data_IF_525888203867
#
_entry.id   IF_525888203867
#
_cell.length_a   1.000
_cell.length_b   1.000
_cell.length_c   1.000
_cell.angle_alpha   90.00
_cell.angle_beta   90.00
_cell.angle_gamma   90.00
#
_symmetry.space_group_name_H-M   'P 1'
#
loop_
_entity.id
_entity.type
_entity.pdbx_description
1 polymer ?
#
# COMPACT_ATOMS: atom_id res chain seq x y z
N UNK A 1 8.98 -11.75 -53.38
CA UNK A 1 8.61 -12.78 -52.55
C UNK A 1 8.12 -11.94 -51.40
N UNK A 2 6.83 -12.08 -51.17
CA UNK A 2 6.11 -12.12 -50.08
C UNK A 2 6.40 -13.04 -49.04
N UNK A 3 6.58 -12.88 -47.51
CA UNK A 3 6.79 -13.66 -47.01
C UNK A 3 5.86 -13.10 -45.44
N UNK A 4 5.01 -13.46 -45.76
CA UNK A 4 4.15 -13.04 -44.03
C UNK A 4 4.28 -13.94 -43.09
N UNK A 5 4.26 -13.06 -42.08
CA UNK A 5 4.31 -13.76 -41.03
C UNK A 5 3.04 -13.91 -40.15
N UNK A 6 1.93 -14.55 -39.67
CA UNK A 6 1.19 -15.11 -39.67
C UNK A 6 0.98 -14.64 -37.77
N UNK A 7 -0.11 -13.70 -37.69
CA UNK A 7 -0.53 -13.53 -36.36
C UNK A 7 -1.53 -13.96 -36.13
N UNK A 8 -1.14 -15.15 -35.20
CA UNK A 8 -1.80 -16.21 -34.50
C UNK A 8 -1.15 -15.74 -32.53
N UNK A 9 -2.17 -15.34 -32.30
CA UNK A 9 -3.08 -15.66 -30.48
C UNK A 9 -1.65 -14.96 -29.62
N UNK A 10 -1.60 -13.51 -29.58
CA UNK A 10 -2.11 -12.49 -28.78
C UNK A 10 -3.05 -12.02 -27.63
N UNK A 11 -4.13 -12.60 -28.21
CA UNK A 11 -5.77 -13.16 -27.37
C UNK A 11 -5.22 -13.81 -26.02
N UNK A 12 -5.03 -15.13 -26.74
CA UNK A 12 -4.69 -16.33 -25.81
C UNK A 12 -3.80 -16.34 -24.87
N UNK A 13 -2.75 -15.36 -24.93
CA UNK A 13 -1.56 -15.12 -24.63
C UNK A 13 -1.64 -14.57 -23.26
N UNK A 14 -2.42 -13.50 -23.49
CA UNK A 14 -2.70 -12.53 -22.46
C UNK A 14 -3.93 -12.67 -21.87
N UNK A 15 -4.92 -13.91 -22.17
CA UNK A 15 -5.74 -14.56 -21.46
C UNK A 15 -5.61 -15.42 -20.35
N UNK A 16 -4.30 -15.90 -20.65
CA UNK A 16 -4.12 -17.25 -19.91
C UNK A 16 -3.22 -16.33 -18.73
N UNK A 17 -1.64 -15.44 -19.36
CA UNK A 17 -1.41 -14.14 -18.21
C UNK A 17 -2.40 -13.89 -17.40
N UNK A 18 -3.42 -13.75 -17.67
CA UNK A 18 -4.58 -13.06 -16.55
C UNK A 18 -4.85 -13.95 -15.89
N UNK A 19 -5.30 -15.39 -15.97
CA UNK A 19 -5.47 -16.45 -15.42
C UNK A 19 -4.62 -16.97 -14.31
N UNK A 20 -3.69 -16.70 -14.88
CA UNK A 20 -2.34 -16.81 -13.78
C UNK A 20 -2.21 -15.91 -13.01
N UNK A 21 -2.35 -15.06 -12.59
CA UNK A 21 -2.15 -14.07 -11.85
C UNK A 21 -2.41 -14.25 -10.24
N UNK A 22 -1.57 -14.23 -8.80
CA UNK A 22 -1.52 -14.78 -7.80
C UNK A 22 -1.67 -13.36 -6.74
N UNK A 23 -2.93 -13.40 -6.22
CA UNK A 23 -2.85 -12.13 -5.30
C UNK A 23 -3.17 -12.62 -4.07
N UNK A 24 -1.96 -12.10 -3.34
CA UNK A 24 -2.08 -12.87 -1.69
C UNK A 24 -1.81 -11.52 -0.87
N UNK A 25 -2.90 -12.19 0.34
CA UNK A 25 -3.02 -11.15 1.63
C UNK A 25 -3.07 -11.86 3.18
N UNK A 26 -1.94 -11.26 3.55
CA UNK A 26 -1.79 -12.29 5.19
C UNK A 26 -1.96 -11.49 6.22
N UNK A 27 -2.88 -11.54 6.64
CA UNK A 27 -3.12 -11.02 8.12
C UNK A 27 -3.37 -11.91 9.39
N UNK A 28 -2.65 -11.53 10.23
CA UNK A 28 -2.61 -12.74 11.59
C UNK A 28 -2.41 -13.91 11.03
N UNK A 29 -3.46 -14.99 11.50
CA UNK A 29 -3.36 -16.07 11.36
C UNK A 29 -4.27 -16.42 10.20
N UNK A 30 -4.89 -15.70 9.36
CA UNK A 30 -5.44 -16.04 8.03
C UNK A 30 -4.62 -15.81 6.41
N UNK A 31 -4.93 -16.08 5.70
CA UNK A 31 -4.50 -15.87 4.81
C UNK A 31 -5.30 -15.88 3.44
N UNK A 32 -5.42 -14.75 2.80
CA UNK A 32 -6.51 -14.72 1.21
C UNK A 32 -5.61 -15.18 0.18
N UNK A 33 -5.49 -16.06 -0.69
CA UNK A 33 -5.40 -16.18 -2.39
C UNK A 33 -6.43 -16.23 -2.90
N UNK A 34 -5.83 -15.07 -3.93
CA UNK A 34 -6.77 -14.84 -5.11
C UNK A 34 -6.38 -15.43 -6.46
N UNK A 35 -7.04 -15.73 -7.07
CA UNK A 35 -6.26 -16.16 -9.03
C UNK A 35 -7.43 -15.71 -9.75
N UNK A 36 -6.50 -15.07 -10.89
CA UNK A 36 -6.99 -14.80 -12.13
C UNK A 36 -7.86 -13.11 -11.73
N UNK A 37 -7.86 -13.02 -12.93
CA UNK A 37 -8.33 -11.12 -12.56
C UNK A 37 -9.92 -11.50 -13.81
N UNK A 38 -10.81 -11.31 -13.04
CA UNK A 38 -12.15 -10.87 -13.81
C UNK A 38 -12.68 -9.59 -14.57
N UNK A 39 -11.93 -8.88 -13.86
CA UNK A 39 -12.52 -7.48 -13.91
C UNK A 39 -11.45 -6.66 -13.65
N UNK A 40 -10.63 -5.47 -14.04
CA UNK A 40 -9.98 -4.36 -13.48
C UNK A 40 -10.81 -2.90 -13.40
N UNK A 41 -10.59 -2.64 -12.15
CA UNK A 41 -11.00 -1.15 -11.83
C UNK A 41 -9.79 -0.39 -11.53
N UNK A 42 -9.69 0.54 -13.16
CA UNK A 42 -8.53 1.65 -13.10
C UNK A 42 -9.06 2.87 -12.44
N UNK A 43 -10.13 2.86 -11.65
CA UNK A 43 -10.72 4.65 -11.39
C UNK A 43 -10.29 4.99 -10.46
N UNK A 44 -9.56 6.44 -10.36
CA UNK A 44 -9.15 7.56 -9.92
C UNK A 44 -9.85 7.22 -8.00
N UNK A 45 -9.04 6.84 -7.22
CA UNK A 45 -9.71 7.29 -5.74
C UNK A 45 -10.20 8.50 -5.05
N UNK A 46 -10.28 9.42 -5.86
CA UNK A 46 -10.51 11.04 -5.43
C UNK A 46 -12.17 10.52 -5.04
N UNK A 47 -12.43 11.17 -4.40
CA UNK A 47 -13.77 10.97 -3.69
C UNK A 47 -14.09 10.21 -3.29
N UNK A 48 -13.70 8.90 -3.67
CA UNK A 48 -14.39 7.59 -2.80
C UNK A 48 -14.74 7.23 -1.53
N UNK A 49 -15.01 8.67 -0.44
CA UNK A 49 -15.81 8.99 0.31
C UNK A 49 -17.41 9.12 0.43
N UNK A 50 -17.91 9.52 -1.33
CA UNK A 50 -19.05 9.36 -1.47
C UNK A 50 -19.23 8.27 -2.30
N UNK A 51 -20.88 7.84 -1.68
CA UNK A 51 -21.04 6.68 -2.38
C UNK A 51 -21.49 6.80 -3.80
N UNK A 52 -21.84 7.95 -4.73
CA UNK A 52 -21.98 8.13 -5.47
C UNK A 52 -20.97 8.45 -6.45
N UNK A 53 -19.39 8.31 -6.28
CA UNK A 53 -18.16 8.41 -6.39
C UNK A 53 -18.28 7.24 -7.80
N UNK A 54 -17.47 8.06 -9.12
CA UNK A 54 -17.18 6.49 -9.64
C UNK A 54 -16.39 5.61 -9.19
N UNK A 55 -15.47 5.65 -8.62
CA UNK A 55 -15.13 4.21 -8.03
C UNK A 55 -16.29 3.00 -7.26
N UNK A 56 -16.51 3.86 -6.81
CA UNK A 56 -17.52 3.47 -5.42
C UNK A 56 -18.66 2.42 -6.33
N UNK A 57 -19.33 3.19 -7.43
CA UNK A 57 -20.12 2.63 -8.08
C UNK A 57 -19.69 1.91 -9.42
N UNK A 58 -18.03 1.78 -9.95
CA UNK A 58 -17.52 1.04 -10.90
C UNK A 58 -17.53 -0.83 -9.85
N UNK A 59 -17.29 -0.36 -8.72
CA UNK A 59 -16.72 -1.58 -7.38
C UNK A 59 -18.41 -2.16 -7.73
N UNK A 60 -19.42 -1.62 -7.21
CA UNK A 60 -20.57 -2.46 -7.15
C UNK A 60 -21.06 -3.14 -8.21
N UNK A 61 -20.75 -2.31 -9.52
CA UNK A 61 -21.42 -2.69 -11.27
C UNK A 61 -20.25 -3.79 -11.04
N UNK A 62 -19.50 -3.86 -10.93
CA UNK A 62 -18.38 -5.04 -10.49
C UNK A 62 -18.90 -6.61 -9.83
N UNK A 63 -18.84 -6.24 -8.80
CA UNK A 63 -19.37 -7.06 -7.86
C UNK A 63 -20.91 -7.70 -8.10
N UNK A 64 -22.00 -6.95 -8.51
CA UNK A 64 -22.95 -6.94 -9.60
C UNK A 64 -23.12 -7.79 -10.81
N UNK A 65 -22.05 -7.96 -11.46
CA UNK A 65 -21.82 -8.53 -12.79
C UNK A 65 -21.10 -10.07 -11.99
N UNK A 66 -20.58 -9.78 -11.37
CA UNK A 66 -19.70 -11.31 -10.74
C UNK A 66 -20.89 -12.18 -9.67
N UNK A 67 -21.30 -11.74 -9.33
CA UNK A 67 -22.77 -11.95 -8.78
C UNK A 67 -23.37 -12.90 -9.69
N UNK A 68 -24.08 -12.20 -10.85
CA UNK A 68 -24.26 -12.84 -11.99
C UNK A 68 -23.94 -14.38 -12.56
N UNK A 69 -22.57 -14.14 -12.51
CA UNK A 69 -21.58 -15.37 -13.28
C UNK A 69 -21.48 -16.02 -12.15
N UNK A 70 -22.39 -16.11 -11.11
CA UNK A 70 -22.65 -17.30 -10.13
C UNK A 70 -21.39 -17.19 -8.85
N UNK A 71 -20.82 -16.15 -8.83
CA UNK A 71 -19.93 -15.81 -7.58
C UNK A 71 -20.52 -15.47 -6.23
N UNK A 72 -20.25 -16.14 -5.14
CA UNK A 72 -21.36 -15.81 -3.91
C UNK A 72 -21.02 -14.58 -3.25
N UNK A 73 -19.52 -14.58 -2.80
CA UNK A 73 -18.93 -13.20 -2.17
C UNK A 73 -17.76 -13.27 -2.98
N UNK A 74 -18.12 -12.19 -4.35
CA UNK A 74 -17.09 -11.36 -4.66
C UNK A 74 -16.28 -10.70 -3.96
N UNK A 75 -14.81 -10.44 -4.29
CA UNK A 75 -13.97 -9.29 -3.28
C UNK A 75 -13.33 -8.62 -4.45
N UNK A 76 -12.78 -6.97 -4.12
CA UNK A 76 -12.08 -6.93 -4.51
C UNK A 76 -10.58 -6.49 -4.24
N UNK A 77 -9.18 -7.23 -4.60
CA UNK A 77 -7.92 -6.84 -4.14
C UNK A 77 -7.10 -6.21 -5.28
N UNK A 78 -6.31 -5.02 -4.79
CA UNK A 78 -5.44 -4.56 -5.02
C UNK A 78 -4.91 -3.37 -4.58
N UNK A 79 -4.11 -2.03 -4.94
CA UNK A 79 -3.62 -1.18 -4.76
C UNK A 79 -4.03 0.16 -4.76
N UNK A 80 -4.42 1.11 -4.40
CA UNK A 80 -4.24 2.55 -4.29
C UNK A 80 -3.70 3.02 -4.10
N UNK A 81 -2.89 4.19 -5.14
CA UNK A 81 -1.62 5.09 -5.11
C UNK A 81 -1.88 6.19 -4.53
N UNK A 82 -0.70 6.76 -3.81
CA UNK A 82 -0.58 7.76 -2.66
C UNK A 82 -1.69 9.27 -3.32
N UNK A 83 -1.23 9.17 -4.56
CA UNK A 83 -1.84 10.68 -5.30
C UNK A 83 -3.33 9.59 -5.01
N UNK A 84 -4.67 10.29 -5.00
CA UNK A 84 -5.64 9.24 -5.21
C UNK A 84 -6.70 9.72 -6.62
N UNK A 85 -6.23 10.73 -6.96
CA UNK A 85 -6.31 11.15 -8.67
C UNK A 85 -5.87 10.04 -9.84
N UNK A 86 -4.89 9.48 -9.50
CA UNK A 86 -4.23 8.47 -10.45
C UNK A 86 -5.15 7.72 -10.26
N UNK A 87 -4.85 6.29 -11.43
CA UNK A 87 -5.77 5.49 -11.51
C UNK A 87 -5.66 4.28 -10.57
N UNK A 88 -6.53 3.78 -9.92
CA UNK A 88 -6.43 2.72 -8.88
C UNK A 88 -5.91 1.33 -9.50
N UNK A 89 -5.34 0.33 -9.00
CA UNK A 89 -4.88 -0.96 -9.54
C UNK A 89 -5.65 -2.19 -8.42
N UNK A 90 -7.13 -1.82 -8.59
CA UNK A 90 -8.09 -3.02 -8.20
C UNK A 90 -9.04 -3.79 -9.03
N UNK A 91 -8.96 -5.05 -8.62
CA UNK A 91 -8.94 -6.68 -9.34
C UNK A 91 -10.40 -6.87 -8.75
N UNK A 92 -11.37 -7.71 -9.78
CA UNK A 92 -12.05 -8.78 -8.99
C UNK A 92 -11.81 -9.83 -9.77
N UNK A 93 -11.37 -10.98 -8.90
CA UNK A 93 -10.42 -12.23 -9.03
C UNK A 93 -11.61 -13.28 -10.03
N UNK A 94 -11.08 -14.29 -10.45
CA UNK A 94 -12.45 -15.21 -10.75
C UNK A 94 -12.61 -16.28 -9.15
N UNK A 95 -11.48 -16.39 -8.35
CA UNK A 95 -11.33 -17.53 -7.41
C UNK A 95 -10.96 -16.81 -6.36
N UNK A 96 -10.69 -17.22 -5.17
CA UNK A 96 -10.02 -16.58 -3.72
C UNK A 96 -10.51 -17.43 -2.35
N UNK A 97 -9.96 -17.59 -2.10
CA UNK A 97 -9.71 -18.47 -0.59
C UNK A 97 -9.24 -18.18 1.12
N UNK A 98 -9.97 -17.93 1.57
CA UNK A 98 -9.18 -17.70 2.98
C UNK A 98 -8.68 -18.96 3.84
N UNK A 99 -7.54 -19.39 3.84
CA UNK A 99 -6.86 -20.37 4.80
C UNK A 99 -6.29 -20.16 5.93
N UNK A 100 -6.34 -20.81 6.39
CA UNK A 100 -5.54 -20.80 7.82
C UNK A 100 -3.97 -20.52 7.36
N UNK A 101 -2.85 -19.63 7.83
CA UNK A 101 -1.91 -19.52 7.64
C UNK A 101 -1.30 -20.39 8.15
N UNK A 102 -0.79 -21.36 7.28
CA UNK A 102 0.18 -22.45 7.45
C UNK A 102 1.37 -22.28 7.88
N UNK A 103 2.81 -23.19 8.49
CA UNK A 103 3.70 -23.02 9.35
C UNK A 103 4.26 -22.17 7.56
N UNK A 104 5.35 -21.62 7.74
CA UNK A 104 5.58 -20.47 6.90
C UNK A 104 6.41 -21.65 5.68
N UNK A 105 5.98 -21.24 4.15
CA UNK A 105 6.02 -22.29 3.23
C UNK A 105 8.13 -22.46 3.63
N UNK A 106 7.99 -23.83 2.89
CA UNK A 106 9.72 -24.27 2.51
C UNK A 106 9.95 -24.22 1.43
N UNK A 107 10.42 -22.84 1.41
CA UNK A 107 10.65 -22.02 0.18
C UNK A 107 12.66 -22.99 -0.31
N UNK A 108 12.81 -23.67 -0.82
CA UNK A 108 13.85 -24.09 -1.26
C UNK A 108 15.22 -23.16 -1.04
N UNK A 109 16.54 -23.43 -0.73
CA UNK A 109 17.29 -22.61 -0.57
C UNK A 109 18.13 -22.59 -1.66
N UNK A 110 18.05 -21.79 -2.64
CA UNK A 110 18.50 -21.14 -3.89
C UNK A 110 19.73 -20.26 -3.65
N UNK A 111 20.28 -19.44 -4.04
CA UNK A 111 20.80 -18.35 -3.93
C UNK A 111 20.20 -17.15 -4.53
N UNK A 112 19.88 -16.11 -4.16
CA UNK A 112 19.10 -14.83 -4.97
C UNK A 112 20.13 -14.47 -6.17
N UNK A 113 19.60 -14.13 -6.29
CA UNK A 113 20.72 -12.73 -7.53
C UNK A 113 21.73 -12.44 -7.57
N UNK A 114 22.40 -11.80 -8.38
CA UNK A 114 23.41 -11.09 -7.40
C UNK A 114 23.22 -9.46 -8.13
N UNK A 115 23.29 -9.10 -6.94
CA UNK A 115 22.90 -7.49 -6.94
C UNK A 115 24.12 -6.46 -8.10
N UNK A 116 23.68 -6.24 -9.44
CA UNK A 116 24.21 -5.37 -10.47
C UNK A 116 24.09 -3.99 -10.58
N UNK A 117 23.78 -3.53 -9.93
CA UNK A 117 23.70 -1.96 -9.80
C UNK A 117 22.25 -1.90 -8.67
N UNK A 118 22.41 -0.26 -8.18
CA UNK A 118 21.42 0.32 -6.87
C UNK A 118 21.57 1.58 -7.39
N UNK A 119 20.53 2.33 -7.18
CA UNK A 119 20.21 3.77 -7.21
C UNK A 119 19.58 4.47 -6.07
N UNK A 120 19.46 5.25 -5.55
CA UNK A 120 18.72 6.40 -4.99
C UNK A 120 18.30 7.50 -5.32
N UNK A 121 16.95 7.49 -5.62
CA UNK A 121 16.13 8.55 -6.21
C UNK A 121 14.91 9.33 -4.91
N UNK A 122 15.51 10.39 -4.42
CA UNK A 122 16.82 11.39 -4.56
C UNK A 122 17.91 10.67 -3.96
N UNK A 123 18.72 10.91 -4.51
CA UNK A 123 20.10 11.18 -3.53
C UNK A 123 20.34 11.45 -2.49
N UNK A 124 21.41 11.05 -1.74
CA UNK A 124 21.41 11.34 -0.64
C UNK A 124 21.68 13.54 -0.50
N UNK A 125 22.43 13.80 -1.07
CA UNK A 125 22.57 15.53 -1.48
C UNK A 125 21.35 15.82 -1.54
N UNK A 126 20.23 15.19 -2.80
CA UNK A 126 19.04 15.77 -3.20
C UNK A 126 18.29 15.81 -1.97
N UNK A 127 17.82 14.31 -0.88
CA UNK A 127 17.22 14.29 0.21
C UNK A 127 17.70 15.12 0.84
N UNK A 128 18.60 15.47 1.26
CA UNK A 128 19.06 16.85 2.48
C UNK A 128 18.51 17.81 1.73
N UNK A 129 18.39 18.29 0.52
CA UNK A 129 18.28 19.60 -0.07
C UNK A 129 16.59 20.10 0.67
N UNK A 130 15.92 18.59 -0.11
CA UNK A 130 14.40 18.34 -0.03
C UNK A 130 14.04 18.61 1.46
N UNK A 131 14.84 18.03 2.77
CA UNK A 131 14.25 18.24 3.92
C UNK A 131 14.61 19.88 4.38
N UNK A 132 15.71 20.65 3.88
CA UNK A 132 16.26 21.74 4.34
C UNK A 132 15.29 22.94 3.57
N UNK A 133 14.61 22.50 2.24
CA UNK A 133 13.28 23.04 1.80
C UNK A 133 12.30 23.08 2.80
N UNK A 134 11.92 22.02 2.88
CA UNK A 134 10.48 21.83 3.69
C UNK A 134 10.59 22.49 4.97
N UNK A 135 11.61 22.54 5.75
CA UNK A 135 11.76 23.08 7.04
C UNK A 135 11.48 24.54 6.60
N UNK A 136 12.49 25.45 5.50
CA UNK A 136 11.85 26.75 5.34
C UNK A 136 10.92 27.07 4.87
N UNK A 137 9.73 26.25 4.05
CA UNK A 137 8.17 26.30 3.88
C UNK A 137 7.68 26.06 4.84
N UNK A 138 8.09 25.16 5.79
CA UNK A 138 7.15 25.27 6.98
C UNK A 138 7.11 26.55 7.83
N UNK A 139 8.30 27.87 7.99
CA UNK A 139 7.30 28.82 8.63
C UNK A 139 7.13 29.79 7.55
N UNK A 140 6.58 29.53 6.47
CA UNK A 140 5.70 30.63 5.50
C UNK A 140 4.75 29.55 5.14
N UNK A 141 4.04 28.56 5.83
CA UNK A 141 2.75 27.83 5.42
C UNK A 141 2.31 27.53 6.55
N UNK A 142 0.85 27.34 6.10
CA UNK A 142 0.43 26.23 6.86
C UNK A 142 0.41 24.64 7.11
N UNK A 143 2.06 24.44 6.50
CA UNK A 143 2.02 22.90 6.26
C UNK A 143 2.72 22.82 8.36
N UNK A 144 2.28 21.85 8.76
CA UNK A 144 2.47 21.07 10.05
C UNK A 144 3.22 20.08 10.34
N UNK A 145 3.17 19.43 8.94
CA UNK A 145 3.78 18.05 9.21
C UNK A 145 4.55 17.59 7.80
N UNK A 146 5.36 17.06 7.32
CA UNK A 146 5.44 16.56 5.58
C UNK A 146 6.35 15.51 6.37
N UNK A 147 5.92 14.53 5.30
CA UNK A 147 6.96 13.32 5.31
C UNK A 147 7.45 12.72 3.55
N UNK A 148 8.78 13.06 3.89
CA UNK A 148 9.91 12.98 2.58
C UNK A 148 10.34 11.11 2.74
N UNK A 149 10.22 10.79 1.16
CA UNK A 149 10.82 9.15 1.40
C UNK A 149 11.70 9.49 -0.22
N UNK A 150 12.24 8.27 0.34
CA UNK A 150 13.03 8.05 -0.71
C UNK A 150 13.19 6.75 -1.86
N UNK A 151 13.11 6.40 -3.08
CA UNK A 151 13.44 5.33 -3.94
C UNK A 151 14.58 4.29 -3.50
N UNK A 152 15.06 3.36 -3.46
CA UNK A 152 16.01 2.57 -4.03
C UNK A 152 15.58 1.88 -5.42
N UNK A 153 16.34 1.73 -6.43
CA UNK A 153 16.12 0.89 -7.32
C UNK A 153 17.52 -0.21 -7.07
N UNK A 154 16.99 -1.17 -6.98
CA UNK A 154 18.02 -2.85 -7.14
C UNK A 154 17.73 -3.21 -8.42
N UNK A 155 18.87 -3.48 -8.93
CA UNK A 155 19.10 -4.35 -10.52
C UNK A 155 20.19 -5.36 -10.14
N UNK A 156 19.29 -6.44 -10.88
CA UNK A 156 19.73 -8.16 -10.10
C UNK A 156 20.38 -8.47 -11.42
N UNK A 157 21.48 -9.87 -11.59
CA UNK A 157 21.73 -10.06 -12.77
C UNK A 157 20.75 -11.34 -13.23
N UNK A 158 19.83 -11.57 -12.33
CA UNK A 158 18.88 -12.28 -13.28
C UNK A 158 17.06 -12.07 -12.74
N UNK A 159 16.36 -13.00 -12.80
CA UNK A 159 15.00 -12.77 -12.30
C UNK A 159 14.78 -12.85 -10.95
N UNK A 160 13.98 -11.85 -10.37
CA UNK A 160 14.57 -12.54 -8.54
C UNK A 160 12.94 -13.02 -8.64
N UNK A 161 13.65 -14.41 -7.74
CA UNK A 161 12.18 -15.28 -7.14
C UNK A 161 11.32 -14.22 -6.30
N UNK A 162 10.67 -13.68 -6.32
CA UNK A 162 9.47 -13.27 -5.79
C UNK A 162 8.87 -14.30 -4.21
N UNK A 163 8.84 -15.09 -4.59
CA UNK A 163 7.95 -16.16 -3.22
C UNK A 163 8.96 -16.24 -2.39
N UNK A 164 10.40 -16.64 -2.56
CA UNK A 164 11.20 -16.07 -1.74
C UNK A 164 11.67 -15.31 -1.00
N UNK A 165 11.48 -13.83 -1.84
CA UNK A 165 11.57 -12.45 -1.08
C UNK A 165 10.45 -11.93 -0.24
N UNK A 166 9.10 -12.41 -0.59
CA UNK A 166 8.12 -12.63 0.30
C UNK A 166 8.27 -13.61 1.41
N UNK A 167 8.39 -14.79 1.34
CA UNK A 167 8.99 -15.83 2.45
C UNK A 167 9.98 -14.86 3.17
N UNK A 168 11.31 -14.60 2.91
CA UNK A 168 12.36 -13.77 3.60
C UNK A 168 11.59 -12.50 4.47
N UNK A 169 10.85 -11.96 3.66
CA UNK A 169 10.12 -10.58 4.32
C UNK A 169 9.03 -10.81 5.34
N UNK A 170 8.22 -12.12 5.37
CA UNK A 170 7.39 -12.54 6.03
C UNK A 170 8.14 -13.22 7.64
N UNK A 171 9.61 -13.81 7.36
CA UNK A 171 10.19 -14.26 8.46
C UNK A 171 10.78 -12.84 9.49
N UNK A 172 11.03 -11.77 8.75
CA UNK A 172 11.13 -10.72 9.66
C UNK A 172 10.25 -9.80 10.41
N UNK A 173 9.18 -10.05 9.65
CA UNK A 173 7.81 -9.42 10.33
C UNK A 173 6.56 -9.94 10.35
N UNK A 174 6.79 -11.55 11.15
CA UNK A 174 5.35 -12.16 11.27
C UNK A 174 4.07 -11.48 11.65
N UNK A 175 3.92 -10.44 12.51
CA UNK A 175 3.04 -9.71 12.98
C UNK A 175 2.48 -9.18 11.88
N UNK A 176 3.00 -8.57 10.97
CA UNK A 176 2.72 -7.73 9.52
C UNK A 176 1.48 -8.02 8.83
N UNK A 177 0.96 -7.46 8.46
CA UNK A 177 0.26 -7.88 7.20
C UNK A 177 1.22 -7.71 5.70
N UNK A 178 1.32 -9.39 5.09
CA UNK A 178 1.83 -9.65 4.28
C UNK A 178 1.13 -9.09 2.70
N UNK A 179 1.54 -8.52 1.82
CA UNK A 179 1.27 -8.62 0.21
C UNK A 179 1.70 -8.99 -1.00
N UNK A 180 0.95 -9.73 -1.64
CA UNK A 180 1.54 -9.41 -3.13
C UNK A 180 0.34 -9.21 -3.95
N UNK A 181 0.60 -8.28 -5.04
CA UNK A 181 -0.27 -7.55 -5.76
C UNK A 181 0.35 -7.43 -7.18
N UNK A 182 -0.33 -8.49 -7.94
CA UNK A 182 0.61 -8.32 -9.59
C UNK A 182 0.25 -6.92 -10.19
N UNK A 183 0.92 -5.95 -11.01
CA UNK A 183 0.70 -4.93 -11.74
C UNK A 183 -0.01 -4.64 -12.84
N UNK A 184 -0.07 -3.99 -13.70
CA UNK A 184 -0.78 -3.99 -15.38
C UNK A 184 0.20 -4.11 -15.90
N UNK A 185 1.30 -3.28 -15.56
CA UNK A 185 2.99 -3.07 -16.14
C UNK A 185 3.60 -4.80 -16.46
N UNK A 186 2.91 -6.02 -15.59
CA UNK A 186 3.91 -7.20 -15.39
C UNK A 186 4.54 -7.28 -14.03
N UNK A 187 4.85 -6.37 -13.17
CA UNK A 187 5.27 -6.56 -12.36
C UNK A 187 4.47 -7.26 -11.01
N UNK A 188 5.50 -7.22 -9.59
CA UNK A 188 4.56 -7.23 -8.87
C UNK A 188 5.15 -6.17 -7.48
N UNK A 189 3.99 -5.91 -7.07
CA UNK A 189 3.92 -5.07 -5.69
C UNK A 189 3.81 -5.83 -4.70
N UNK A 190 4.90 -6.20 -4.02
CA UNK A 190 5.05 -7.09 -2.26
C UNK A 190 5.27 -5.89 -1.31
N UNK A 191 5.23 -6.67 0.04
CA UNK A 191 5.42 -6.12 0.99
C UNK A 191 4.75 -6.75 2.31
N UNK A 192 5.36 -6.39 3.54
CA UNK A 192 4.97 -6.93 4.71
C UNK A 192 4.98 -5.37 5.54
N UNK A 193 3.40 -4.37 5.34
CA UNK A 193 3.00 -3.80 6.52
C UNK A 193 2.74 -3.78 7.57
N UNK A 194 3.68 -2.90 8.81
CA UNK A 194 3.63 -3.26 10.41
C UNK A 194 2.16 -2.41 10.69
N UNK A 195 1.64 -1.31 9.86
CA UNK A 195 0.68 -0.62 9.72
C UNK A 195 -0.85 -1.03 8.99
N UNK A 196 -2.30 -1.05 10.14
CA UNK A 196 -3.62 -1.16 9.80
C UNK A 196 -4.09 -0.01 9.37
N UNK A 197 -4.53 0.50 7.94
CA UNK A 197 -4.60 1.78 7.78
C UNK A 197 -6.68 1.53 8.00
N UNK A 198 -7.37 0.34 8.08
CA UNK A 198 -8.37 0.25 8.31
C UNK A 198 -8.73 -1.64 8.14
N UNK A 199 -9.64 -2.30 9.30
CA UNK A 199 -10.33 -3.33 9.13
C UNK A 199 -11.84 -3.14 8.87
N UNK A 200 -12.59 -3.84 8.24
CA UNK A 200 -13.87 -3.89 9.04
C UNK A 200 -14.49 -4.81 8.90
N UNK A 201 -15.42 -5.57 9.92
CA UNK A 201 -16.16 -6.79 9.89
C UNK A 201 -17.35 -6.24 10.51
N UNK A 202 -18.32 -6.15 9.53
CA UNK A 202 -19.94 -5.74 10.06
C UNK A 202 -19.83 -4.44 10.18
N UNK A 203 -20.43 -4.02 11.55
CA UNK A 203 -20.55 -2.77 12.20
C UNK A 203 -19.35 -2.36 12.31
N UNK A 204 -18.18 -2.99 12.74
CA UNK A 204 -16.93 -3.02 13.76
C UNK A 204 -15.75 -2.45 12.64
N UNK A 205 -15.13 -1.34 13.07
CA UNK A 205 -13.88 -1.30 12.72
C UNK A 205 -12.92 -0.81 13.11
N UNK A 206 -11.49 -0.79 13.08
CA UNK A 206 -10.08 -0.92 13.73
C UNK A 206 -9.42 -0.57 12.62
N UNK A 207 -8.63 0.45 13.06
CA UNK A 207 -7.64 1.02 12.49
C UNK A 207 -6.35 1.22 13.70
N UNK A 208 -5.29 0.74 13.08
CA UNK A 208 -3.96 1.14 13.92
C UNK A 208 -2.70 2.05 13.24
N UNK A 209 -2.93 3.30 13.42
CA UNK A 209 -1.85 4.02 12.74
C UNK A 209 -0.85 4.12 13.67
N UNK A 210 0.81 4.17 13.11
CA UNK A 210 1.98 4.24 13.39
C UNK A 210 2.15 5.75 13.13
N UNK A 211 3.38 6.37 14.28
CA UNK A 211 3.96 7.65 13.72
C UNK A 211 4.69 7.98 15.10
N UNK A 212 5.97 8.25 15.00
CA UNK A 212 7.17 8.18 15.51
C UNK A 212 7.56 7.07 15.63
N UNK A 213 9.14 6.68 15.84
CA UNK A 213 9.97 5.66 15.32
C UNK A 213 11.11 5.88 15.89
N UNK A 214 11.74 5.02 16.75
CA UNK A 214 13.03 4.13 17.18
C UNK A 214 13.88 3.37 16.22
N UNK A 215 15.33 3.17 16.00
CA UNK A 215 15.70 1.83 15.31
C UNK A 215 16.01 0.61 16.72
N UNK A 216 15.70 -0.05 16.04
CA UNK A 216 15.87 -1.24 16.72
C UNK A 216 17.71 -1.76 17.31
N UNK A 217 17.70 -2.27 17.96
CA UNK A 217 19.38 -2.78 18.58
C UNK A 217 19.43 -4.11 18.60
N UNK A 218 20.89 -4.75 18.62
CA UNK A 218 20.77 -6.28 18.40
C UNK A 218 21.36 -6.19 20.38
N UNK A 219 22.08 -5.25 21.02
CA UNK A 219 22.00 -5.18 22.28
C UNK A 219 20.76 -4.93 22.99
N UNK A 220 20.08 -5.99 23.63
CA UNK A 220 18.67 -5.54 24.63
C UNK A 220 18.70 -4.62 25.43
N UNK A 221 19.76 -4.06 26.17
CA UNK A 221 19.82 -2.94 27.12
C UNK A 221 19.71 -1.85 26.06
N UNK A 222 20.72 -1.25 24.78
CA UNK A 222 20.73 -0.59 24.07
C UNK A 222 19.37 -0.01 23.48
N UNK A 223 18.50 -1.26 23.27
CA UNK A 223 17.14 -1.42 22.59
C UNK A 223 16.17 -1.16 23.50
N UNK A 224 15.75 -1.31 24.74
CA UNK A 224 15.47 -1.02 25.54
C UNK A 224 15.31 0.78 26.17
N UNK A 225 16.48 0.74 26.15
CA UNK A 225 16.93 2.25 25.75
C UNK A 225 16.18 3.02 24.48
N UNK A 226 16.37 2.69 23.67
CA UNK A 226 15.63 3.14 22.77
C UNK A 226 14.09 3.48 22.96
N UNK A 227 13.76 2.63 23.10
CA UNK A 227 11.83 2.24 23.29
C UNK A 227 11.59 3.22 24.27
N UNK A 228 12.37 3.04 25.38
CA UNK A 228 11.90 4.06 26.81
C UNK A 228 12.00 5.56 25.98
N UNK A 229 13.07 6.43 25.33
CA UNK A 229 13.63 7.48 24.67
C UNK A 229 12.58 7.72 23.79
N UNK A 230 11.84 6.50 22.68
CA UNK A 230 10.76 7.16 22.12
C UNK A 230 9.79 7.39 23.51
N UNK A 231 9.01 6.18 24.15
CA UNK A 231 8.25 6.47 24.94
C UNK A 231 7.85 7.87 25.79
N UNK A 232 9.08 8.54 25.61
CA UNK A 232 9.29 9.55 26.72
C UNK A 232 9.13 11.00 25.29
N UNK A 233 9.43 10.97 24.39
CA UNK A 233 9.64 11.76 23.77
C UNK A 233 8.31 12.94 23.07
N UNK A 234 8.25 13.91 23.78
CA UNK A 234 7.79 14.81 23.39
C UNK A 234 7.27 14.81 21.85
N UNK A 235 8.37 15.16 21.25
CA UNK A 235 8.08 15.58 19.67
C UNK A 235 7.60 14.11 19.33
N UNK A 236 8.14 12.96 19.12
CA UNK A 236 7.09 12.01 18.91
C UNK A 236 5.94 11.83 18.83
N UNK A 237 5.25 12.15 20.30
CA UNK A 237 3.59 11.77 21.08
C UNK A 237 3.26 12.95 20.23
N UNK A 238 3.43 14.45 19.85
CA UNK A 238 3.19 15.34 19.74
C UNK A 238 2.50 15.02 17.68
N UNK A 239 3.79 14.16 17.06
CA UNK A 239 3.73 14.08 15.80
C UNK A 239 2.80 12.84 15.51
N UNK A 240 2.37 11.82 16.40
CA UNK A 240 1.77 11.16 16.80
C UNK A 240 0.31 11.26 17.08
N UNK A 241 0.09 12.31 17.87
CA UNK A 241 -1.29 13.11 18.60
C UNK A 241 -2.03 13.89 16.93
N UNK A 242 -1.13 14.16 15.81
CA UNK A 242 -1.77 14.92 14.88
C UNK A 242 -2.49 13.92 13.85
N UNK A 243 -1.92 12.68 13.73
CA UNK A 243 -1.72 11.19 13.10
C UNK A 243 -3.19 10.99 13.91
N UNK A 244 -3.29 10.55 14.78
CA UNK A 244 -4.87 10.46 15.32
C UNK A 244 -5.87 11.46 15.53
N UNK A 245 -5.50 12.87 15.41
CA UNK A 245 -6.23 13.87 15.50
C UNK A 245 -7.27 13.72 13.89
N UNK A 246 -6.12 12.95 12.85
CA UNK A 246 -6.63 13.25 11.65
C UNK A 246 -7.78 12.28 10.97
N UNK A 247 -7.27 11.01 11.52
CA UNK A 247 -7.89 9.47 11.78
C UNK A 247 -9.26 9.82 12.44
N UNK A 248 -9.27 10.47 13.22
CA UNK A 248 -10.26 10.59 14.39
C UNK A 248 -11.64 11.64 13.83
N UNK A 249 -10.98 13.13 13.06
CA UNK A 249 -11.82 13.82 12.42
C UNK A 249 -12.52 13.18 10.96
N UNK A 250 -11.69 12.13 10.54
CA UNK A 250 -12.72 11.07 9.52
C UNK A 250 -13.48 10.33 10.04
N UNK A 251 -12.99 9.34 11.02
CA UNK A 251 -13.82 8.69 11.06
C UNK A 251 -15.11 8.90 11.86
N UNK A 252 -14.67 9.56 12.83
CA UNK A 252 -15.91 10.23 13.98
C UNK A 252 -17.38 10.66 13.10
N UNK A 253 -17.75 11.41 11.48
CA UNK A 253 -18.33 11.63 11.23
C UNK A 253 -19.63 10.43 10.60
N UNK A 254 -18.50 9.60 10.51
CA UNK A 254 -19.29 8.03 10.26
C UNK A 254 -19.60 6.98 10.92
N UNK A 255 -18.92 6.71 11.94
CA UNK A 255 -19.41 5.91 13.26
C UNK A 255 -20.82 6.53 14.41
N UNK A 256 -21.11 5.64 14.84
CA UNK A 256 -22.00 6.00 16.07
C UNK A 256 -21.13 6.07 17.26
N UNK A 257 -19.76 5.35 17.23
CA UNK A 257 -19.51 5.06 18.66
C UNK A 257 -17.84 5.09 17.84
N UNK A 258 -16.82 5.84 18.60
CA UNK A 258 -15.42 5.82 18.22
C UNK A 258 -14.26 5.85 19.92
N UNK A 259 -13.63 4.59 19.71
CA UNK A 259 -12.77 4.35 21.27
C UNK A 259 -11.66 4.38 20.14
N UNK A 260 -10.68 5.65 21.09
CA UNK A 260 -9.76 6.36 20.74
C UNK A 260 -8.87 6.76 22.20
N UNK A 261 -7.68 5.41 22.45
CA UNK A 261 -6.97 5.82 23.82
C UNK A 261 -6.17 7.08 23.75
N UNK A 262 -6.40 7.73 25.41
CA UNK A 262 -5.48 8.63 25.05
C UNK A 262 -3.72 8.93 25.12
N UNK A 263 -3.89 7.60 25.01
CA UNK A 263 -2.00 6.97 24.84
C UNK A 263 -1.19 6.04 24.00
N UNK A 264 -0.61 6.63 23.26
CA UNK A 264 -0.15 5.47 22.55
C UNK A 264 0.41 4.08 23.09
N UNK A 265 0.57 2.59 22.66
CA UNK A 265 1.51 1.78 22.82
C UNK A 265 2.79 1.93 21.85
N UNK A 266 3.94 0.79 22.78
CA UNK A 266 4.73 0.74 22.11
C UNK A 266 5.11 -0.22 21.12
N UNK A 267 4.61 -0.67 20.18
CA UNK A 267 4.91 -1.87 19.56
C UNK A 267 6.46 -2.11 18.38
N UNK A 268 6.67 -3.10 18.15
CA UNK A 268 7.88 -3.51 17.33
C UNK A 268 7.83 -4.00 16.47
N UNK A 269 8.88 -3.86 14.97
CA UNK A 269 9.13 -4.67 14.01
C UNK A 269 10.89 -4.83 14.37
N UNK A 270 11.13 -6.18 13.48
CA UNK A 270 12.39 -6.23 13.46
C UNK A 270 13.83 -5.31 13.20
N UNK A 271 13.03 -4.21 12.51
CA UNK A 271 14.10 -2.79 12.06
C UNK A 271 13.87 -1.93 13.55
N UNK A 272 12.58 -1.44 13.62
CA UNK A 272 11.82 -0.21 14.51
C UNK A 272 11.42 -0.59 15.18
N UNK A 273 10.97 0.45 16.33
CA UNK A 273 9.85 0.58 17.33
C UNK A 273 8.90 1.58 16.83
N UNK A 274 7.95 1.78 17.33
CA UNK A 274 6.67 2.44 16.89
C UNK A 274 5.72 2.90 17.81
N UNK A 275 5.20 4.38 17.97
CA UNK A 275 4.02 4.28 18.86
C UNK A 275 2.89 3.93 18.16
N UNK A 276 1.73 3.47 18.92
CA UNK A 276 1.06 3.03 18.01
C UNK A 276 -0.54 3.24 18.75
N UNK A 277 -1.42 3.41 18.40
CA UNK A 277 -2.86 4.02 18.92
C UNK A 277 -3.94 3.16 18.12
N UNK A 278 -4.18 2.15 18.83
CA UNK A 278 -5.47 1.55 18.31
C UNK A 278 -6.92 1.88 18.36
N UNK A 279 -7.36 2.31 17.21
CA UNK A 279 -9.01 2.86 17.11
C UNK A 279 -9.47 2.33 17.18
N UNK A 280 -11.10 2.07 17.61
CA UNK A 280 -11.98 1.04 17.31
C UNK A 280 -13.20 1.56 17.31
N UNK A 281 -14.05 1.08 16.40
CA UNK A 281 -15.12 1.96 16.33
C UNK A 281 -16.60 0.63 15.88
N UNK A 282 -17.95 1.68 16.08
CA UNK A 282 -18.76 1.14 15.28
C UNK A 282 -19.66 1.90 14.56
N UNK A 283 -20.15 1.77 13.47
CA UNK A 283 -20.51 2.67 12.00
C UNK A 283 -21.86 2.61 12.77
N UNK A 284 -22.20 3.97 12.00
CA UNK A 284 -23.90 4.41 12.52
C UNK A 284 -24.59 3.65 11.29
N UNK A 285 -24.03 3.18 9.94
CA UNK A 285 -24.58 2.62 8.78
C UNK A 285 -23.86 1.38 8.57
N UNK A 286 -23.98 -0.27 8.94
CA UNK A 286 -23.33 -1.46 8.51
C UNK A 286 -22.84 -1.07 6.84
N UNK A 287 -23.87 -0.88 6.40
CA UNK A 287 -23.69 -0.88 4.53
C UNK A 287 -22.47 -0.15 4.16
N UNK A 288 -22.31 1.05 4.52
CA UNK A 288 -20.92 1.77 4.09
C UNK A 288 -19.89 1.49 4.14
N UNK A 289 -19.65 0.99 3.14
CA UNK A 289 -18.46 0.72 1.90
C UNK A 289 -17.36 1.93 2.27
N UNK A 290 -18.02 3.02 2.75
CA UNK A 290 -17.12 4.28 2.83
C UNK A 290 -16.29 4.28 3.49
N UNK A 291 -16.33 3.23 4.60
CA UNK A 291 -15.11 3.54 5.84
C UNK A 291 -13.75 2.96 5.06
N UNK A 292 -13.47 1.78 4.19
CA UNK A 292 -12.62 1.71 3.71
C UNK A 292 -11.77 2.41 2.74
N UNK A 293 -12.68 2.71 1.69
CA UNK A 293 -12.55 3.98 0.85
C UNK A 293 -12.11 5.60 1.31
N UNK A 294 -12.81 5.95 2.35
CA UNK A 294 -12.48 7.03 3.08
C UNK A 294 -11.13 7.23 3.56
N UNK A 295 -10.75 5.79 4.10
CA UNK A 295 -9.28 5.41 4.74
C UNK A 295 -8.26 5.77 3.76
N UNK A 296 -8.49 4.86 2.94
CA UNK A 296 -7.71 4.84 1.31
C UNK A 296 -7.92 6.24 0.59
N UNK A 297 -8.68 7.08 0.34
CA UNK A 297 -9.02 7.89 -0.57
C UNK A 297 -8.67 8.97 0.53
N UNK A 298 -8.57 9.30 1.51
CA UNK A 298 -7.87 10.60 2.28
C UNK A 298 -6.65 10.18 3.04
N UNK A 299 -5.77 11.43 2.40
CA UNK A 299 -3.91 10.98 2.48
C UNK A 299 -4.57 11.57 4.45
N UNK A 300 -3.84 10.47 5.09
CA UNK A 300 -3.50 11.37 6.24
C UNK A 300 -2.52 12.51 6.50
N UNK A 301 -3.57 13.54 6.34
CA UNK A 301 -2.86 14.50 5.63
C UNK A 301 -2.41 15.60 7.09
N UNK A 302 -2.00 15.55 7.85
CA UNK A 302 -1.14 17.10 8.12
C UNK A 302 -0.85 17.92 6.96
N UNK A 303 -1.76 18.53 6.21
CA UNK A 303 -1.31 19.55 5.37
C UNK A 303 -0.31 19.08 3.62
N UNK A 304 -0.74 18.41 3.19
CA UNK A 304 -0.19 18.60 1.83
C UNK A 304 0.88 19.54 1.47
N UNK A 305 2.03 20.03 1.33
CA UNK A 305 3.05 20.22 0.25
C UNK A 305 2.64 19.62 -0.57
N UNK A 306 2.14 19.53 -1.95
CA UNK A 306 2.40 19.26 -3.51
C UNK A 306 4.25 19.93 -3.00
N UNK A 307 4.92 18.59 -3.80
CA UNK A 307 5.75 19.06 -4.40
C UNK A 307 5.83 20.24 -5.29
N UNK A 308 6.42 21.59 -5.26
CA UNK A 308 6.39 22.76 -5.94
C UNK A 308 6.79 22.55 -7.65
N UNK A 309 5.45 22.70 -8.00
CA UNK A 309 5.40 22.59 -9.78
C UNK A 309 6.81 23.21 -10.60
N UNK A 310 7.50 22.51 -10.63
CA UNK A 310 9.25 22.62 -11.15
C UNK A 310 9.54 20.97 -11.58
N UNK A 311 9.21 20.50 -12.84
CA UNK A 311 9.89 19.61 -13.48
C UNK A 311 11.12 19.81 -13.57
N UNK A 312 12.22 19.87 -13.04
CA UNK A 312 13.95 19.32 -13.65
C UNK A 312 14.09 17.71 -13.18
N UNK A 313 14.14 17.40 -14.57
CA UNK A 313 15.00 17.52 -15.74
C UNK A 313 13.94 17.01 -16.62
N UNK A 314 13.12 17.76 -17.84
CA UNK A 314 13.73 17.78 -19.73
C UNK A 314 14.85 18.12 -19.76
N UNK A 315 16.07 17.39 -19.98
CA UNK A 315 17.06 18.04 -21.19
C UNK A 315 17.41 16.38 -21.84
N UNK A 316 17.42 16.51 -23.17
CA UNK A 316 18.11 15.33 -23.72
C UNK A 316 18.17 14.13 -24.09
N UNK A 317 17.31 13.25 -24.49
CA UNK A 317 17.55 12.37 -25.70
C UNK A 317 16.81 12.40 -26.38
N UNK A 318 16.12 12.83 -27.57
CA UNK A 318 15.27 12.06 -28.80
C UNK A 318 16.19 11.47 -29.77
N UNK A 319 15.28 10.85 -30.14
CA UNK A 319 15.02 9.77 -31.18
C UNK A 319 15.39 8.64 -30.25
N UNK A 320 14.66 7.94 -30.52
CA UNK A 320 13.45 6.99 -31.69
C UNK A 320 12.01 6.97 -31.13
N UNK A 321 11.59 6.77 -32.21
CA UNK A 321 9.37 6.11 -32.41
C UNK A 321 9.10 5.27 -32.08
N UNK A 322 8.46 5.65 -31.90
CA UNK A 322 6.97 4.17 -31.90
C UNK A 322 6.84 3.31 -31.09
N UNK A 323 5.91 2.96 -30.14
CA UNK A 323 4.55 2.46 -29.94
C UNK A 323 4.49 2.54 -28.21
N UNK A 324 2.86 2.28 -27.61
CA UNK A 324 2.43 2.88 -26.91
C UNK A 324 2.96 2.81 -25.78
N UNK A 325 3.00 3.45 -24.72
CA UNK A 325 4.05 3.79 -23.43
C UNK A 325 2.11 4.26 -22.63
N UNK A 326 2.28 2.62 -21.72
CA UNK A 326 1.04 3.14 -20.88
C UNK A 326 1.70 3.01 -19.43
N UNK A 327 0.73 4.17 -19.12
CA UNK A 327 1.31 5.04 -17.69
C UNK A 327 1.85 4.15 -16.57
N UNK A 328 3.29 4.14 -16.55
CA UNK A 328 4.38 3.39 -15.80
C UNK A 328 3.57 3.63 -14.18
N UNK A 329 3.39 2.60 -13.60
CA UNK A 329 3.53 2.12 -12.12
C UNK A 329 4.94 2.40 -11.45
N UNK A 330 5.79 3.57 -11.83
CA UNK A 330 7.18 3.46 -11.32
C UNK A 330 7.10 3.37 -9.78
N UNK A 331 7.87 2.21 -8.95
CA UNK A 331 8.00 2.00 -7.94
C UNK A 331 8.63 3.42 -7.17
N UNK A 332 8.04 3.73 -6.18
CA UNK A 332 7.93 4.72 -5.17
C UNK A 332 6.58 5.91 -4.64
N UNK A 333 5.44 5.40 -5.30
CA UNK A 333 4.78 5.69 -4.60
C UNK A 333 4.07 4.80 -3.88
N UNK A 334 3.74 5.59 -2.27
CA UNK A 334 3.24 4.57 -1.04
C UNK A 334 1.96 4.33 -1.86
N UNK A 335 2.00 2.65 -1.44
CA UNK A 335 0.48 2.15 -2.11
C UNK A 335 -0.38 1.52 -0.66
N UNK A 336 -1.34 2.11 -0.83
CA UNK A 336 -2.98 1.22 0.20
C UNK A 336 -3.26 -0.48 -0.27
N UNK A 337 -2.78 -0.99 0.38
CA UNK A 337 -3.38 -2.31 -0.06
C UNK A 337 -4.90 -2.69 0.41
N UNK A 338 -6.03 -3.36 -0.46
CA UNK A 338 -7.11 -3.20 0.17
C UNK A 338 -7.27 -4.74 -0.61
N UNK A 339 -8.06 -5.37 0.66
CA UNK A 339 -8.75 -6.30 0.23
C UNK A 339 -10.29 -6.86 1.11
N UNK A 340 -11.17 -6.48 0.36
CA UNK A 340 -12.62 -6.56 0.57
C UNK A 340 -13.45 -7.64 0.53
N UNK A 341 -13.78 -8.14 1.29
CA UNK A 341 -14.91 -9.03 0.95
C UNK A 341 -16.42 -8.93 1.39
N UNK A 342 -17.61 -8.88 1.01
CA UNK A 342 -18.60 -9.13 1.38
C UNK A 342 -19.32 -9.90 3.12
#
# INVERSE_FOLDING_TARGET
MKTGALRTNDVESDEITEFNREFLFTSGSRQLRARGIRERIAIPARGGEDISSPLQQALADAFERARRDGEQNPIAIGAIPFDVSEPSCLYIPYNHEWNSRDAAPIVADSAMPALVGQNSLPDETGFKRAVEHAIVNFRHSEVRKAVLSVMRELTFASEVDVERLLASLAKQNREGYQFRIPLPDGGDLIGVSPELLIHKQGEKIISNPLAGSAKRMVDPAADKANADRLSASEKDHYEHSLVIEDIRSLLSPVCAELDVPDKPSLINTAALWHLSTRIEGRLADPETMRCSLLACCTPHRPSAASPPSAPIASSASSSLSSAGSSPAWSAGRILKVMANGW
#
